data_IF_092060445102
#
_entry.id   IF_092060445102
#
_cell.length_a   1.000
_cell.length_b   1.000
_cell.length_c   1.000
_cell.angle_alpha   90.00
_cell.angle_beta   90.00
_cell.angle_gamma   90.00
#
_symmetry.space_group_name_H-M   'P 1'
#
loop_
_entity.id
_entity.type
_entity.pdbx_description
1 polymer ?
#
# COMPACT_ATOMS: atom_id res chain seq x y z
N UNK A 1 10.22 6.04 -8.08
CA UNK A 1 11.68 7.03 -8.21
C UNK A 1 12.05 7.85 -7.09
N UNK A 2 13.80 7.85 -7.02
CA UNK A 2 14.49 8.43 -5.63
C UNK A 2 14.25 10.04 -6.37
N UNK A 3 13.87 10.65 -5.60
CA UNK A 3 13.63 12.22 -5.58
C UNK A 3 14.28 12.88 -4.86
N UNK A 4 14.52 12.59 -3.75
CA UNK A 4 15.45 13.01 -2.80
C UNK A 4 16.15 12.15 -1.81
N UNK A 5 17.34 12.60 -1.51
CA UNK A 5 18.23 12.19 -0.49
C UNK A 5 18.96 13.14 0.30
N UNK A 6 19.03 12.65 1.60
CA UNK A 6 19.99 13.41 2.85
C UNK A 6 21.30 12.61 3.49
N UNK A 7 21.94 12.63 3.71
CA UNK A 7 22.58 11.64 4.27
C UNK A 7 22.39 11.75 5.84
N UNK A 8 22.83 10.98 7.10
CA UNK A 8 23.13 11.39 8.26
C UNK A 8 23.60 12.35 8.74
N UNK A 9 24.62 13.07 8.49
CA UNK A 9 25.17 14.06 8.85
C UNK A 9 24.19 15.72 8.44
N UNK A 10 23.76 15.47 7.66
CA UNK A 10 22.42 16.54 7.34
C UNK A 10 21.10 16.28 8.29
N UNK A 11 20.62 15.13 7.77
CA UNK A 11 19.15 14.94 8.43
C UNK A 11 19.53 13.94 9.51
N UNK A 12 19.52 13.69 10.72
CA UNK A 12 20.17 13.20 11.62
C UNK A 12 19.18 12.04 12.32
N UNK A 13 17.96 12.08 12.11
CA UNK A 13 16.71 10.75 12.37
C UNK A 13 16.92 10.03 12.26
N UNK A 14 16.79 8.14 12.20
CA UNK A 14 16.49 7.35 11.94
C UNK A 14 17.97 6.80 10.62
N UNK A 15 19.14 7.78 10.70
CA UNK A 15 20.18 7.62 10.05
C UNK A 15 20.47 8.17 8.48
N UNK A 16 19.15 9.18 8.77
CA UNK A 16 19.40 10.17 7.23
C UNK A 16 18.10 10.22 6.44
N UNK A 17 17.65 10.78 5.14
CA UNK A 17 16.28 10.58 4.65
C UNK A 17 15.99 10.44 3.50
N UNK A 18 15.35 9.68 2.95
CA UNK A 18 15.41 10.00 1.34
C UNK A 18 13.86 9.61 0.95
N UNK A 19 13.62 10.30 -0.48
CA UNK A 19 12.25 10.24 -0.47
C UNK A 19 11.76 9.40 -1.97
N UNK A 20 11.11 8.83 -2.08
CA UNK A 20 10.66 7.96 -3.29
C UNK A 20 9.41 8.39 -3.91
N UNK A 21 9.16 8.89 -4.64
CA UNK A 21 7.96 9.29 -5.49
C UNK A 21 7.24 7.39 -6.15
N UNK A 22 5.83 7.57 -6.03
CA UNK A 22 5.00 6.43 -6.26
C UNK A 22 4.35 6.88 -7.29
N UNK A 23 4.00 6.23 -8.74
CA UNK A 23 3.42 6.70 -9.32
C UNK A 23 2.76 5.59 -10.30
N UNK A 24 1.85 4.57 -10.40
CA UNK A 24 1.24 4.13 -11.57
C UNK A 24 0.74 4.18 -12.84
N UNK A 25 1.46 3.90 -13.90
CA UNK A 25 1.10 4.66 -15.12
C UNK A 25 0.19 2.95 -15.57
N UNK A 26 -1.26 3.20 -16.40
CA UNK A 26 -1.84 2.48 -17.50
C UNK A 26 -1.59 2.86 -18.84
N UNK A 27 -1.29 1.85 -20.12
CA UNK A 27 -0.92 1.77 -20.95
C UNK A 27 -2.59 2.25 -21.63
N UNK A 28 -2.77 3.25 -23.19
CA UNK A 28 -3.81 3.41 -23.53
C UNK A 28 -3.88 3.21 -24.68
N UNK A 29 -4.24 2.18 -25.13
CA UNK A 29 -4.29 1.55 -26.97
C UNK A 29 -4.50 2.97 -27.73
N UNK A 30 -5.71 3.47 -27.75
CA UNK A 30 -6.29 4.89 -28.49
C UNK A 30 -5.37 5.65 -28.29
N UNK A 31 -4.43 6.17 -27.68
CA UNK A 31 -3.58 7.42 -27.89
C UNK A 31 -2.23 6.31 -27.71
N UNK A 32 -2.05 5.43 -28.13
CA UNK A 32 -0.81 4.80 -27.56
C UNK A 32 0.35 5.68 -26.83
N UNK A 33 -0.21 5.63 -25.59
CA UNK A 33 0.18 6.91 -24.45
C UNK A 33 0.42 5.96 -23.15
N UNK A 34 1.36 6.11 -22.20
CA UNK A 34 0.86 5.75 -21.16
C UNK A 34 0.29 6.63 -20.25
N UNK A 35 -0.26 6.15 -19.37
CA UNK A 35 -1.44 7.88 -18.77
C UNK A 35 -1.53 7.35 -17.40
N UNK A 36 -0.92 8.87 -16.36
CA UNK A 36 -1.28 8.03 -14.88
C UNK A 36 -2.27 7.94 -14.55
N UNK A 37 -2.31 7.03 -13.48
CA UNK A 37 -3.53 5.92 -12.94
C UNK A 37 -3.79 6.24 -11.36
N UNK A 38 -4.82 5.79 -10.68
CA UNK A 38 -5.29 6.22 -9.61
C UNK A 38 -4.27 4.91 -8.98
N UNK A 39 -4.03 4.85 -7.96
CA UNK A 39 -3.02 3.77 -7.48
C UNK A 39 -3.52 3.53 -6.56
N UNK A 40 -4.03 1.49 -6.57
CA UNK A 40 -4.55 0.53 -5.80
C UNK A 40 -4.35 0.63 -4.26
N UNK A 41 -5.41 0.79 -4.00
CA UNK A 41 -5.43 0.95 -2.44
C UNK A 41 -4.68 2.12 -1.70
N UNK A 42 -4.05 2.76 -2.36
CA UNK A 42 -3.44 4.25 -1.80
C UNK A 42 -4.53 4.96 -1.07
N UNK A 43 -4.30 5.38 -0.19
CA UNK A 43 -5.16 5.96 0.61
C UNK A 43 -4.89 8.07 -0.02
N UNK A 44 -5.99 8.45 -0.85
CA UNK A 44 -5.76 10.40 -0.98
C UNK A 44 -5.90 10.67 0.36
N UNK A 45 -4.58 10.85 1.27
CA UNK A 45 -5.37 11.35 3.01
C UNK A 45 -6.41 12.65 2.58
N UNK A 46 -5.74 13.32 1.64
CA UNK A 46 -6.40 14.96 1.15
C UNK A 46 -8.15 14.77 1.17
N UNK A 47 -8.61 13.89 0.10
CA UNK A 47 -9.64 14.08 -0.33
C UNK A 47 -10.46 12.85 1.58
N UNK A 48 -9.91 12.07 1.90
CA UNK A 48 -10.47 11.77 2.96
C UNK A 48 -10.60 12.35 4.33
N UNK A 49 -9.91 13.46 4.10
CA UNK A 49 -9.48 14.57 5.30
C UNK A 49 -10.69 15.63 5.36
N UNK A 50 -11.40 15.71 4.18
CA UNK A 50 -12.20 16.93 3.79
C UNK A 50 -13.27 15.82 4.02
N UNK A 51 -13.41 14.62 3.62
CA UNK A 51 -14.94 14.27 3.89
C UNK A 51 -14.99 12.94 4.92
N UNK A 52 -14.19 13.16 6.17
CA UNK A 52 -14.05 11.67 7.20
C UNK A 52 -15.05 10.74 7.18
N UNK A 53 -16.45 11.43 7.22
CA UNK A 53 -17.56 11.20 7.59
C UNK A 53 -18.05 9.85 6.13
N UNK A 54 -17.77 10.29 4.98
CA UNK A 54 -18.07 9.28 4.06
C UNK A 54 -17.04 8.36 3.87
N UNK A 55 -16.00 8.64 4.27
CA UNK A 55 -14.89 7.57 4.13
C UNK A 55 -15.28 6.37 5.49
N UNK A 56 -15.61 6.77 6.33
CA UNK A 56 -16.19 6.05 7.75
C UNK A 56 -16.85 5.09 7.32
N UNK A 57 -17.79 5.97 6.65
CA UNK A 57 -19.56 4.99 6.38
C UNK A 57 -18.99 3.90 5.13
N UNK A 58 -17.91 4.48 4.12
CA UNK A 58 -17.73 3.23 3.48
C UNK A 58 -17.09 2.20 3.94
N UNK A 59 -15.93 2.48 4.86
CA UNK A 59 -14.74 1.53 5.19
C UNK A 59 -15.59 0.47 6.71
N UNK A 60 -16.72 1.14 7.57
CA UNK A 60 -16.66 0.84 8.58
C UNK A 60 -18.12 -0.43 8.70
N UNK A 61 -18.51 -0.88 7.69
CA UNK A 61 -19.09 -1.64 7.14
C UNK A 61 -18.62 -2.98 7.42
N UNK A 62 -19.38 -3.85 7.89
CA UNK A 62 -19.16 -5.26 8.19
C UNK A 62 -18.45 -6.29 7.19
N UNK A 63 -19.26 -5.64 5.57
CA UNK A 63 -18.51 -6.49 4.70
C UNK A 63 -16.82 -5.66 4.19
N UNK A 64 -16.72 -4.36 4.79
CA UNK A 64 -15.46 -3.74 4.32
C UNK A 64 -14.59 -4.16 5.56
N UNK A 65 -14.84 -4.46 7.23
CA UNK A 65 -14.14 -4.65 8.09
C UNK A 65 -13.42 -6.06 7.67
N UNK A 66 -14.79 -7.34 7.26
CA UNK A 66 -14.27 -8.25 6.42
C UNK A 66 -13.07 -8.51 5.80
N UNK A 67 -12.72 -7.41 4.65
CA UNK A 67 -12.35 -7.73 3.81
C UNK A 67 -11.03 -7.05 4.17
N UNK A 68 -11.30 -6.21 4.54
CA UNK A 68 -9.38 -5.21 5.59
C UNK A 68 -9.33 -6.61 6.36
N UNK A 69 -9.86 -7.15 7.21
CA UNK A 69 -8.97 -8.55 8.24
C UNK A 69 -8.50 -9.46 7.51
N UNK A 70 -8.93 -9.77 6.18
CA UNK A 70 -8.62 -10.66 5.40
C UNK A 70 -7.73 -10.06 4.31
N UNK A 71 -7.16 -9.29 4.19
CA UNK A 71 -6.19 -8.27 3.05
C UNK A 71 -7.11 -8.45 1.65
N UNK A 72 -8.19 -8.51 1.38
CA UNK A 72 -9.26 -8.51 0.47
C UNK A 72 -10.26 -6.87 0.28
N UNK A 73 -9.50 -6.03 0.77
CA UNK A 73 -10.59 -4.02 0.93
C UNK A 73 -9.73 -3.95 -0.39
N UNK A 74 -10.65 -3.64 -1.33
CA UNK A 74 -10.49 -2.78 -2.32
C UNK A 74 -10.99 -1.37 -1.85
N UNK A 75 -10.09 -0.17 -2.09
CA UNK A 75 -10.47 0.68 -1.49
C UNK A 75 -11.46 1.72 -2.56
N UNK A 76 -12.10 2.15 -2.40
CA UNK A 76 -13.30 3.12 -3.77
C UNK A 76 -12.38 4.01 -4.15
N UNK A 77 -12.74 4.14 -5.53
CA UNK A 77 -11.95 4.88 -6.44
C UNK A 77 -11.92 6.26 -6.43
N UNK A 78 -13.00 6.80 -5.25
CA UNK A 78 -12.84 8.71 -5.10
C UNK A 78 -11.88 8.73 -3.81
N UNK A 79 -11.60 7.64 -3.22
CA UNK A 79 -10.37 7.74 -2.72
C UNK A 79 -8.90 7.50 -2.05
N UNK A 80 -8.73 7.12 -3.55
CA UNK A 80 -7.32 7.23 -4.38
C UNK A 80 -6.84 7.88 -4.58
N UNK A 81 -5.54 7.95 -4.52
CA UNK A 81 -4.34 8.73 -4.65
C UNK A 81 -3.64 8.36 -6.25
N UNK A 82 -3.08 9.29 -7.26
CA UNK A 82 -2.63 8.90 -8.15
C UNK A 82 -0.63 9.16 -7.65
N UNK A 83 -0.68 9.52 -7.04
CA UNK A 83 0.75 9.29 -6.38
C UNK A 83 1.04 9.44 -5.14
N UNK A 84 2.22 8.93 -4.40
CA UNK A 84 2.17 8.91 -3.16
C UNK A 84 3.97 9.14 -2.79
N UNK A 85 4.31 9.26 -1.68
CA UNK A 85 5.55 9.45 -1.98
C UNK A 85 5.91 8.45 -0.15
N UNK A 86 6.93 7.84 -0.71
CA UNK A 86 7.64 6.62 0.45
C UNK A 86 8.71 7.35 1.26
N UNK A 87 8.83 7.11 2.49
CA UNK A 87 10.56 7.75 3.09
C UNK A 87 10.83 6.85 3.57
N UNK A 88 12.40 6.79 3.44
CA UNK A 88 13.14 5.88 4.52
C UNK A 88 14.61 6.35 4.66
N UNK A 89 15.25 5.77 5.53
CA UNK A 89 14.96 4.90 6.54
C UNK A 89 13.86 5.68 7.17
N UNK A 90 13.22 4.50 8.12
CA UNK A 90 12.32 4.83 9.34
C UNK A 90 10.43 4.27 9.19
N UNK A 91 10.49 3.70 8.51
CA UNK A 91 9.39 2.77 8.02
C UNK A 91 7.61 4.03 8.43
N UNK A 92 7.09 3.35 8.93
CA UNK A 92 5.89 3.78 9.46
C UNK A 92 6.15 4.65 11.13
N UNK A 93 7.41 4.71 11.27
CA UNK A 93 7.57 5.84 12.66
C UNK A 93 7.84 7.39 11.75
N UNK A 94 7.83 7.48 10.42
CA UNK A 94 7.56 8.60 9.46
C UNK A 94 6.39 8.66 9.22
N UNK A 95 5.78 9.97 9.88
CA UNK A 95 4.24 10.29 9.51
C UNK A 95 4.14 9.85 8.34
N UNK A 96 4.47 10.39 7.40
CA UNK A 96 4.53 10.20 5.93
C UNK A 96 4.65 8.96 5.47
N UNK A 97 5.06 8.21 6.34
CA UNK A 97 4.45 6.21 5.54
C UNK A 97 3.38 6.45 6.78
N UNK A 98 2.86 6.91 7.58
CA UNK A 98 1.46 6.43 8.21
C UNK A 98 0.28 6.60 8.21
N UNK A 99 -0.73 6.56 6.86
CA UNK A 99 -0.97 7.00 5.77
C UNK A 99 -2.54 7.11 6.28
N UNK A 100 -2.82 6.03 7.55
CA UNK A 100 -4.27 5.47 7.69
C UNK A 100 -4.05 6.27 9.25
N UNK A 101 -3.07 7.35 9.54
CA UNK A 101 -3.10 8.00 10.79
C UNK A 101 -4.01 9.10 11.48
N UNK A 102 -4.75 8.95 12.12
CA UNK A 102 -5.88 10.37 11.94
C UNK A 102 -7.19 10.25 11.29
N UNK A 103 -7.45 9.13 10.07
CA UNK A 103 -8.11 9.51 8.39
C UNK A 103 -9.55 8.96 9.83
N UNK A 104 -9.46 8.36 11.15
CA UNK A 104 -10.66 8.04 11.69
C UNK A 104 -10.83 8.30 12.94
N UNK A 105 -11.91 8.29 13.26
CA UNK A 105 -12.29 8.70 15.04
C UNK A 105 -11.91 6.70 15.82
N UNK A 106 -10.71 7.01 16.90
CA UNK A 106 -10.48 5.68 17.29
C UNK A 106 -12.00 4.99 18.43
N UNK A 107 -12.97 5.59 18.03
CA UNK A 107 -14.35 5.10 19.18
C UNK A 107 -15.06 4.81 18.21
N UNK A 108 -15.39 5.55 16.56
CA UNK A 108 -16.05 4.87 16.08
C UNK A 108 -15.59 3.38 15.51
N UNK A 109 -14.17 3.41 15.12
CA UNK A 109 -13.43 2.14 15.24
C UNK A 109 -13.31 1.19 15.87
N UNK A 110 -13.36 1.15 16.97
CA UNK A 110 -13.33 0.08 18.23
C UNK A 110 -14.93 -0.13 18.15
N UNK A 111 -15.69 1.12 18.03
CA UNK A 111 -17.61 0.27 17.86
C UNK A 111 -17.83 -0.55 17.21
N UNK A 112 -16.95 -0.12 15.88
CA UNK A 112 -17.18 -1.03 14.80
C UNK A 112 -17.15 -2.42 14.68
N UNK A 113 -16.02 -2.32 15.08
CA UNK A 113 -15.10 -3.95 15.61
C UNK A 113 -15.83 -4.46 16.66
N UNK A 114 -16.53 -3.89 17.60
CA UNK A 114 -17.36 -4.44 18.69
C UNK A 114 -18.65 -5.39 18.10
N UNK A 115 -19.17 -4.11 17.49
CA UNK A 115 -20.67 -4.09 16.45
C UNK A 115 -20.82 -5.66 15.86
N UNK A 116 -19.32 -5.69 15.01
CA UNK A 116 -19.33 -6.58 14.06
C UNK A 116 -19.19 -8.24 14.61
N UNK A 117 -18.61 -7.91 15.84
CA UNK A 117 -18.20 -9.74 16.68
C UNK A 117 -19.55 -9.61 17.46
N UNK A 118 -20.34 -9.00 17.94
CA UNK A 118 -21.18 -8.90 18.20
C UNK A 118 -22.44 -9.64 17.16
N UNK A 119 -22.79 -8.93 16.01
CA UNK A 119 -23.38 -9.56 15.06
C UNK A 119 -23.42 -11.06 14.81
N UNK A 120 -22.18 -11.83 15.42
CA UNK A 120 -21.85 -13.09 14.99
C UNK A 120 -20.64 -12.97 14.54
N UNK A 121 -19.50 -12.24 13.76
CA UNK A 121 -18.68 -12.53 13.03
C UNK A 121 -17.33 -12.55 13.53
N UNK A 122 -16.34 -13.41 12.80
CA UNK A 122 -14.59 -13.35 13.76
C UNK A 122 -13.92 -12.58 12.83
N UNK A 123 -13.27 -12.02 13.85
CA UNK A 123 -11.85 -10.88 12.97
C UNK A 123 -10.85 -12.40 13.05
N UNK A 124 -10.47 -12.68 12.25
CA UNK A 124 -9.02 -13.13 12.59
C UNK A 124 -7.49 -12.03 12.56
N UNK A 125 -7.24 -11.29 12.40
CA UNK A 125 -6.21 -10.13 12.47
C UNK A 125 -6.19 -9.03 12.84
N UNK A 126 -7.24 -8.63 12.80
CA UNK A 126 -7.42 -7.17 13.30
C UNK A 126 -8.10 -7.59 15.01
N UNK A 127 -7.73 -7.30 16.01
CA UNK A 127 -7.39 -7.63 17.60
C UNK A 127 -8.11 -6.14 18.28
N UNK A 128 -7.74 -4.99 17.36
CA UNK A 128 -7.97 -3.72 17.73
C UNK A 128 -7.52 -2.56 16.88
N UNK A 129 -8.40 -1.07 17.61
CA UNK A 129 -8.18 0.01 16.93
C UNK A 129 -6.27 -0.12 16.16
N UNK A 130 -5.73 -0.26 16.93
CA UNK A 130 -3.99 -0.12 16.53
C UNK A 130 -4.28 -1.04 15.09
N UNK A 131 -4.30 -2.39 15.60
CA UNK A 131 -4.22 -3.22 14.41
C UNK A 131 -5.25 -3.08 13.37
N UNK A 132 -6.42 -2.30 13.53
CA UNK A 132 -6.64 -2.23 12.07
C UNK A 132 -5.91 -0.98 11.45
N UNK A 133 -5.83 0.22 11.70
CA UNK A 133 -4.88 1.66 11.35
C UNK A 133 -3.71 0.95 10.94
N UNK A 134 -3.27 -0.34 11.40
CA UNK A 134 -1.75 -1.39 10.59
C UNK A 134 -2.33 -1.83 9.93
N UNK A 135 -3.42 -2.56 9.11
CA UNK A 135 -3.64 -3.05 8.22
C UNK A 135 -4.20 -2.29 7.12
N UNK A 136 -4.68 -1.23 7.78
CA UNK A 136 -5.19 -0.51 6.22
C UNK A 136 -3.88 0.57 5.70
N UNK A 137 -2.63 0.60 6.66
CA UNK A 137 -1.90 1.40 6.27
C UNK A 137 -1.36 0.14 5.66
N UNK A 138 -0.81 -1.16 5.73
CA UNK A 138 0.37 -1.98 4.91
C UNK A 138 -0.83 -2.67 3.50
N UNK A 139 -1.44 -2.14 3.35
CA UNK A 139 -2.30 -2.53 2.30
C UNK A 139 -2.53 -1.78 1.15
N UNK A 140 -1.92 -0.16 1.16
CA UNK A 140 -1.43 0.54 0.80
C UNK A 140 0.37 0.46 -0.05
N UNK A 141 0.00 1.35 -1.07
CA UNK A 141 1.34 1.43 -1.68
C UNK A 141 2.16 1.77 -0.64
N UNK A 142 2.19 2.73 -0.74
CA UNK A 142 3.24 3.47 1.06
C UNK A 142 3.31 2.46 1.96
N UNK A 143 2.84 1.71 2.42
CA UNK A 143 2.95 0.61 3.27
C UNK A 143 3.52 -0.58 3.26
N UNK A 144 3.37 -1.15 1.90
CA UNK A 144 4.17 -2.88 1.23
C UNK A 144 5.54 -1.93 1.25
N UNK A 145 5.79 -0.83 0.40
CA UNK A 145 6.97 -0.40 -0.06
C UNK A 145 8.20 -0.07 1.19
N UNK A 146 7.46 -0.18 2.53
CA UNK A 146 8.11 0.01 3.74
C UNK A 146 8.15 -0.80 4.67
N UNK A 147 6.64 -1.98 4.88
CA UNK A 147 7.24 -2.98 5.55
C UNK A 147 7.38 -4.35 5.00
N UNK A 148 7.95 -4.79 3.92
CA UNK A 148 8.12 -6.30 3.14
C UNK A 148 9.68 -5.46 1.87
N UNK A 149 10.41 -3.93 2.06
CA UNK A 149 11.10 -3.22 1.37
C UNK A 149 11.97 -2.83 1.76
N UNK A 150 13.47 -3.09 2.04
CA UNK A 150 14.49 -2.17 2.50
C UNK A 150 13.88 -1.23 1.40
N UNK A 151 13.24 -0.07 1.49
CA UNK A 151 13.51 1.16 0.93
C UNK A 151 13.01 0.79 -0.75
N UNK A 152 11.71 0.09 -1.16
CA UNK A 152 10.91 -0.21 -2.07
C UNK A 152 11.58 -0.60 -3.25
N UNK A 153 13.02 -2.06 -3.27
CA UNK A 153 13.41 -2.52 -4.19
C UNK A 153 13.22 -3.84 -4.40
N UNK A 154 11.63 -3.98 -4.72
CA UNK A 154 11.28 -5.73 -5.14
C UNK A 154 12.10 -5.63 -6.66
N UNK A 155 13.05 -5.82 -6.93
CA UNK A 155 13.23 -6.58 -8.64
C UNK A 155 14.59 -7.32 -7.90
N UNK A 156 13.97 -8.67 -7.18
CA UNK A 156 14.43 -9.62 -7.91
C UNK A 156 13.87 -10.62 -8.99
N UNK A 157 13.68 -10.37 -10.34
CA UNK A 157 13.35 -10.73 -11.30
C UNK A 157 12.52 -12.29 -11.18
N UNK A 158 11.50 -12.27 -12.10
CA UNK A 158 10.78 -13.64 -12.19
C UNK A 158 12.20 -14.85 -12.17
N UNK A 159 12.13 -15.93 -11.19
CA UNK A 159 13.50 -16.81 -11.23
C UNK A 159 12.25 -17.70 -12.62
N UNK A 160 13.02 -18.11 -13.47
CA UNK A 160 13.25 -18.70 -14.93
C UNK A 160 12.09 -19.87 -14.34
N UNK A 161 11.88 -20.40 -14.95
CA UNK A 161 11.18 -21.96 -14.65
C UNK A 161 11.48 -23.26 -14.99
N UNK A 162 12.97 -23.20 -15.07
CA UNK A 162 13.68 -23.91 -14.88
C UNK A 162 14.87 -23.97 -13.15
N UNK A 163 14.58 -22.63 -12.83
CA UNK A 163 14.90 -22.50 -11.18
C UNK A 163 14.77 -23.82 -10.77
N UNK A 164 15.73 -24.64 -10.15
CA UNK A 164 14.93 -25.74 -8.79
C UNK A 164 14.18 -24.75 -7.55
N UNK A 165 13.21 -25.55 -6.92
CA UNK A 165 12.44 -24.77 -6.33
C UNK A 165 13.20 -24.45 -4.92
N UNK A 166 14.13 -25.12 -4.64
CA UNK A 166 14.94 -24.81 -3.28
C UNK A 166 15.53 -23.83 -3.20
N UNK A 167 16.02 -23.06 -4.66
CA UNK A 167 16.47 -22.01 -4.86
C UNK A 167 15.54 -20.91 -4.83
N UNK A 168 14.32 -20.95 -5.57
CA UNK A 168 13.31 -19.92 -6.46
C UNK A 168 12.87 -19.31 -4.47
N UNK A 169 12.62 -18.09 -4.79
CA UNK A 169 12.38 -17.44 -4.12
C UNK A 169 10.69 -16.94 -4.20
N UNK A 170 9.75 -17.38 -3.89
CA UNK A 170 8.27 -17.14 -3.94
C UNK A 170 8.21 -15.53 -2.80
N UNK A 171 8.43 -14.12 -3.22
CA UNK A 171 8.29 -13.22 -3.02
C UNK A 171 6.68 -12.88 -3.22
N UNK A 172 5.31 -12.61 -2.10
CA UNK A 172 4.52 -12.03 -2.29
C UNK A 172 4.19 -10.57 -3.65
N UNK A 173 3.57 -10.43 -4.65
CA UNK A 173 3.78 -9.15 -5.40
C UNK A 173 2.31 -8.55 -5.38
N UNK A 174 2.65 -7.48 -6.08
CA UNK A 174 0.88 -6.60 -6.33
C UNK A 174 0.27 -7.27 -7.19
N UNK A 175 -0.93 -6.64 -7.44
CA UNK A 175 -2.12 -7.41 -8.89
C UNK A 175 -1.51 -6.53 -9.72
N UNK A 176 -0.61 -5.26 -9.55
CA UNK A 176 -0.73 -4.52 -10.81
C UNK A 176 0.51 -5.32 -11.26
N UNK A 177 1.90 -5.67 -10.47
CA UNK A 177 2.74 -6.01 -10.53
C UNK A 177 2.74 -7.90 -11.60
N UNK A 178 1.57 -8.70 -10.88
CA UNK A 178 0.91 -9.66 -11.72
C UNK A 178 0.93 -9.38 -13.62
N UNK A 179 -0.56 -7.87 -13.34
CA UNK A 179 -0.58 -7.54 -14.45
C UNK A 179 0.37 -7.52 -15.70
N UNK A 180 1.43 -6.76 -14.98
CA UNK A 180 2.57 -6.24 -16.18
C UNK A 180 3.46 -7.36 -16.76
N UNK A 181 3.33 -8.47 -15.75
CA UNK A 181 3.78 -9.99 -16.15
C UNK A 181 3.49 -10.27 -17.71
N UNK A 182 2.05 -10.71 -17.72
CA UNK A 182 1.26 -10.70 -18.80
C UNK A 182 1.58 -9.91 -19.98
N UNK A 183 1.90 -8.99 -20.09
CA UNK A 183 2.20 -7.27 -21.18
C UNK A 183 3.70 -7.65 -21.15
N UNK A 184 4.49 -8.88 -20.91
CA UNK A 184 5.46 -8.73 -21.30
C UNK A 184 6.93 -7.36 -20.62
N UNK A 185 6.30 -6.72 -20.07
CA UNK A 185 7.17 -5.30 -19.42
C UNK A 185 8.14 -5.39 -18.61
N UNK A 186 7.73 -6.74 -17.81
CA UNK A 186 8.58 -7.05 -16.44
C UNK A 186 9.62 -8.03 -17.15
N UNK A 187 10.10 -8.47 -18.32
CA UNK A 187 10.82 -9.74 -19.08
C UNK A 187 12.07 -8.38 -19.48
N UNK A 188 13.39 -8.60 -18.15
CA UNK A 188 14.53 -7.77 -18.77
C UNK A 188 15.25 -8.57 -19.29
N UNK A 189 14.91 -9.61 -20.19
CA UNK A 189 16.04 -9.74 -21.35
C UNK A 189 16.12 -9.56 -22.16
N UNK A 190 16.02 -7.95 -22.43
CA UNK A 190 16.37 -6.99 -23.49
C UNK A 190 17.79 -5.98 -23.16
N UNK A 191 18.09 -6.08 -22.20
CA UNK A 191 19.49 -5.24 -21.60
C UNK A 191 20.45 -6.10 -21.52
N UNK A 192 20.97 -6.61 -22.13
CA UNK A 192 22.30 -7.14 -22.48
C UNK A 192 22.90 -8.14 -23.49
#
# INVERSE_FOLDING_TARGET
MQVLRLSASTRRDFGGHAEYLLKIFKWDPATATFQESRMENQIDRKTVLADRQAFAKWLLTDRNIYDLDRGRLIVDEKFLATSAVSVAPGGMARSQNNIAYGLLDDAAVDKALKDYVASGNALRTIKSVAGFNLRLNEMSCTGCHQTHGIAGFHYTGADPASEPRRNAVFVPGSAVFFADRSTGLADESAIH
#
